data_IF_975060980658
#
_entry.id   IF_975060980658
#
_cell.length_a   1.000
_cell.length_b   1.000
_cell.length_c   1.000
_cell.angle_alpha   90.00
_cell.angle_beta   90.00
_cell.angle_gamma   90.00
#
_symmetry.space_group_name_H-M   'P 1'
#
loop_
_entity.id
_entity.type
_entity.pdbx_description
1 polymer ?
#
# COMPACT_ATOMS: atom_id res chain seq x y z
N UNK A 1 18.77 -13.76 8.27
CA UNK A 1 18.75 -12.55 6.86
C UNK A 1 18.77 -13.90 5.74
N UNK A 2 18.01 -12.78 4.92
CA UNK A 2 17.51 -12.92 3.60
C UNK A 2 17.74 -11.53 2.70
N UNK A 3 18.88 -11.84 2.03
CA UNK A 3 19.45 -10.33 1.01
C UNK A 3 18.08 -10.47 -0.26
N UNK A 4 17.48 -10.31 -0.88
CA UNK A 4 17.02 -10.11 -2.38
C UNK A 4 16.64 -11.65 -2.60
N UNK A 5 15.92 -12.15 -1.50
CA UNK A 5 15.92 -13.98 -1.96
C UNK A 5 15.15 -14.08 -2.59
N UNK A 6 13.71 -13.02 -3.33
CA UNK A 6 13.26 -13.80 -4.68
C UNK A 6 13.11 -12.58 -5.95
N UNK A 7 13.81 -12.03 -6.33
CA UNK A 7 15.04 -10.95 -7.25
C UNK A 7 14.87 -12.03 -8.50
N UNK A 8 15.19 -12.90 -8.56
CA UNK A 8 15.12 -13.98 -9.53
C UNK A 8 13.62 -14.34 -10.35
N UNK A 9 12.51 -14.07 -9.50
CA UNK A 9 11.28 -14.57 -9.55
C UNK A 9 10.79 -13.96 -10.34
N UNK A 10 9.55 -14.23 -11.54
CA UNK A 10 8.59 -13.71 -11.41
C UNK A 10 7.28 -12.83 -11.02
N UNK A 11 6.66 -12.17 -11.26
CA UNK A 11 5.86 -11.63 -9.97
C UNK A 11 4.72 -13.05 -9.59
N UNK A 12 3.99 -13.57 -10.43
CA UNK A 12 3.55 -14.78 -10.06
C UNK A 12 4.02 -15.81 -9.01
N UNK A 13 5.40 -16.04 -9.70
CA UNK A 13 5.97 -17.04 -8.24
C UNK A 13 6.46 -16.17 -7.27
N UNK A 14 6.65 -15.12 -6.98
CA UNK A 14 7.27 -13.97 -5.99
C UNK A 14 5.59 -14.57 -4.67
N UNK A 15 4.33 -14.12 -5.50
CA UNK A 15 3.02 -14.37 -4.75
C UNK A 15 2.82 -15.87 -3.87
N UNK A 16 3.53 -16.99 -4.78
CA UNK A 16 3.07 -18.27 -4.24
C UNK A 16 4.09 -18.46 -3.25
N UNK A 17 5.62 -17.65 -3.26
CA UNK A 17 6.58 -18.08 -2.37
C UNK A 17 6.18 -16.87 -0.66
N UNK A 18 5.92 -15.85 -1.01
CA UNK A 18 6.01 -15.01 0.07
C UNK A 18 5.21 -15.37 0.87
N UNK A 19 3.80 -16.26 0.68
CA UNK A 19 3.13 -16.97 2.15
C UNK A 19 3.97 -18.09 2.87
N UNK A 20 4.87 -18.54 2.11
CA UNK A 20 5.76 -19.31 3.01
C UNK A 20 6.78 -19.40 3.50
N UNK A 21 7.33 -18.01 3.35
CA UNK A 21 8.30 -16.80 4.38
C UNK A 21 7.38 -16.53 5.37
N UNK A 22 6.69 -15.99 5.12
CA UNK A 22 5.36 -15.70 6.53
C UNK A 22 5.12 -16.82 7.68
N UNK A 23 4.51 -17.95 6.77
CA UNK A 23 4.41 -19.28 7.61
C UNK A 23 5.84 -19.83 8.62
N UNK A 24 6.52 -19.56 8.06
CA UNK A 24 8.23 -19.81 8.46
C UNK A 24 8.37 -18.73 9.89
N UNK A 25 8.20 -17.56 9.93
CA UNK A 25 8.20 -16.99 11.18
C UNK A 25 7.08 -16.91 12.20
N UNK A 26 5.96 -17.31 11.52
CA UNK A 26 4.77 -17.30 12.71
C UNK A 26 4.94 -18.97 12.97
N UNK A 27 4.97 -20.11 12.79
CA UNK A 27 4.93 -21.41 12.97
C UNK A 27 6.27 -21.78 13.63
N UNK A 28 7.45 -21.12 13.67
CA UNK A 28 8.71 -21.21 13.99
C UNK A 28 9.15 -20.09 15.32
N UNK A 29 8.18 -19.03 15.45
CA UNK A 29 8.66 -18.22 15.97
C UNK A 29 10.46 -17.55 15.72
N UNK A 30 10.29 -17.56 14.22
CA UNK A 30 12.12 -17.14 14.38
C UNK A 30 12.19 -15.56 13.58
N UNK A 31 12.73 -14.45 14.28
CA UNK A 31 12.78 -13.57 13.43
C UNK A 31 13.49 -13.41 12.44
N UNK A 32 12.98 -12.90 11.44
CA UNK A 32 13.70 -12.99 9.89
C UNK A 32 13.96 -11.09 9.52
N UNK A 33 15.03 -11.25 9.77
CA UNK A 33 15.64 -9.32 8.62
C UNK A 33 15.55 -10.11 7.06
N UNK A 34 14.44 -9.13 6.16
CA UNK A 34 14.76 -9.65 4.94
C UNK A 34 14.90 -8.24 4.38
N UNK A 35 15.82 -8.57 3.16
CA UNK A 35 15.94 -7.20 2.57
C UNK A 35 15.52 -7.43 1.36
N UNK A 36 14.86 -6.24 0.60
CA UNK A 36 14.35 -6.13 -1.06
C UNK A 36 14.01 -4.30 -0.95
N UNK A 37 14.03 -4.51 -2.33
CA UNK A 37 13.54 -3.49 -2.80
C UNK A 37 12.13 -3.15 -3.31
N UNK A 38 11.21 -4.78 -3.17
CA UNK A 38 10.15 -4.75 -3.51
C UNK A 38 9.11 -4.06 -2.57
N UNK A 39 8.46 -2.75 -2.63
CA UNK A 39 6.95 -2.74 -1.12
C UNK A 39 6.40 -3.65 -1.57
N UNK A 40 6.13 -4.03 -2.41
CA UNK A 40 4.65 -4.95 -2.66
C UNK A 40 5.38 -6.36 -1.76
N UNK A 41 6.75 -6.99 -1.61
CA UNK A 41 6.90 -7.93 -0.87
C UNK A 41 7.01 -7.60 0.87
N UNK A 42 7.54 -6.20 0.91
CA UNK A 42 7.66 -5.99 2.54
C UNK A 42 6.00 -5.91 2.91
N UNK A 43 5.52 -5.45 2.18
CA UNK A 43 3.95 -4.76 2.99
C UNK A 43 3.40 -6.49 3.36
N UNK A 44 3.57 -7.30 2.47
CA UNK A 44 2.97 -8.78 2.84
C UNK A 44 3.80 -8.97 4.00
N UNK A 45 5.27 -9.00 4.09
CA UNK A 45 5.32 -10.40 5.36
C UNK A 45 6.25 -9.48 6.26
N UNK A 46 6.69 -8.18 6.64
CA UNK A 46 7.24 -7.07 7.63
C UNK A 46 6.11 -6.91 8.03
N UNK A 47 6.52 -6.29 9.57
CA UNK A 47 5.42 -5.41 10.50
C UNK A 47 6.11 -5.01 11.14
N UNK A 48 7.76 -4.45 11.03
CA UNK A 48 8.47 -3.24 10.51
C UNK A 48 9.27 -3.11 9.70
N UNK A 49 9.55 -2.22 9.04
CA UNK A 49 10.53 -1.54 8.51
C UNK A 49 11.72 -0.67 8.85
N UNK A 50 12.95 -0.72 7.86
CA UNK A 50 14.15 0.26 8.02
C UNK A 50 14.27 0.65 6.72
N UNK A 51 14.11 1.58 6.01
CA UNK A 51 14.32 2.61 5.32
C UNK A 51 15.87 2.82 5.40
N UNK A 52 16.77 2.01 4.35
CA UNK A 52 18.25 2.95 3.91
C UNK A 52 18.35 3.76 3.01
N UNK A 53 18.70 4.95 2.50
CA UNK A 53 19.00 5.80 1.23
C UNK A 53 20.52 6.95 1.75
N UNK A 54 20.94 6.50 0.69
CA UNK A 54 22.43 7.50 0.94
C UNK A 54 23.66 6.50 1.86
N UNK A 55 23.36 5.53 2.04
CA UNK A 55 23.87 4.54 2.99
C UNK A 55 24.11 5.10 4.73
N UNK A 56 22.75 5.61 4.70
CA UNK A 56 22.22 5.43 6.41
C UNK A 56 21.02 5.15 6.53
N UNK A 57 20.73 4.97 7.61
CA UNK A 57 18.92 4.95 7.96
C UNK A 57 18.13 5.78 8.33
N UNK A 58 17.38 5.94 6.98
CA UNK A 58 16.39 7.22 6.40
C UNK A 58 15.19 7.30 7.80
N UNK A 59 14.76 6.28 7.56
CA UNK A 59 13.67 5.40 8.63
C UNK A 59 13.67 4.11 9.32
N UNK A 60 12.80 4.25 10.12
CA UNK A 60 12.95 3.06 10.89
C UNK A 60 11.17 3.04 11.97
N UNK A 61 10.52 1.62 12.20
CA UNK A 61 9.21 1.90 12.71
C UNK A 61 8.09 0.86 11.93
N UNK A 62 6.91 1.13 12.19
CA UNK A 62 5.95 -0.02 11.45
C UNK A 62 5.83 0.45 9.55
N UNK A 63 5.21 -0.45 9.20
CA UNK A 63 6.18 -0.89 7.77
C UNK A 63 4.96 0.29 7.03
N UNK A 64 3.17 0.54 8.01
CA UNK A 64 2.40 1.25 7.95
C UNK A 64 2.88 3.18 8.24
N UNK A 65 3.77 3.58 8.68
CA UNK A 65 4.00 4.40 9.26
C UNK A 65 5.35 5.52 8.22
N UNK A 66 6.29 4.22 8.17
CA UNK A 66 6.82 4.89 7.35
C UNK A 66 6.60 4.94 5.54
N UNK A 67 5.66 3.55 5.00
CA UNK A 67 5.11 3.64 4.15
C UNK A 67 3.90 4.84 3.59
N UNK A 68 3.81 5.33 4.39
CA UNK A 68 2.72 6.46 4.45
C UNK A 68 3.44 8.03 4.57
N UNK A 69 5.01 7.82 4.36
CA UNK A 69 5.99 9.08 4.25
C UNK A 69 6.39 9.50 3.11
N UNK A 70 5.79 10.13 1.93
CA UNK A 70 6.23 10.01 0.66
C UNK A 70 7.32 10.68 0.32
N UNK A 71 7.95 11.69 1.50
CA UNK A 71 9.26 12.14 1.45
C UNK A 71 10.52 11.08 1.46
N UNK A 72 10.08 10.13 2.50
CA UNK A 72 11.47 8.90 2.51
C UNK A 72 11.30 8.02 1.18
N UNK A 73 9.54 7.90 0.86
CA UNK A 73 9.73 6.95 -0.40
C UNK A 73 10.67 7.46 -1.66
N UNK A 74 10.45 8.83 -1.73
CA UNK A 74 11.17 9.28 -2.62
C UNK A 74 12.53 9.19 -2.88
N UNK A 75 13.02 9.13 -1.62
CA UNK A 75 14.22 8.92 -1.52
C UNK A 75 14.84 7.49 -1.64
N UNK A 76 13.79 6.50 -1.66
CA UNK A 76 13.96 5.16 -2.53
C UNK A 76 13.41 4.36 -3.98
N UNK A 77 13.02 5.86 -4.70
CA UNK A 77 13.30 5.56 -6.12
C UNK A 77 11.74 5.99 -6.18
N UNK A 78 11.54 6.58 -7.69
CA UNK A 78 10.58 7.16 -8.55
C UNK A 78 9.59 6.26 -8.65
N UNK A 79 8.19 6.21 -8.19
CA UNK A 79 6.80 5.72 -8.74
C UNK A 79 6.38 4.71 -7.01
N UNK A 80 6.99 4.91 -6.15
CA UNK A 80 6.99 4.55 -5.00
C UNK A 80 6.01 4.97 -4.15
N UNK A 81 5.91 7.01 -4.37
CA UNK A 81 4.99 7.33 -3.46
C UNK A 81 3.21 6.20 -3.60
N UNK A 82 2.57 6.41 -2.36
CA UNK A 82 1.21 5.98 -2.00
C UNK A 82 0.60 5.90 -1.01
N UNK A 83 -0.26 5.32 -0.53
CA UNK A 83 -0.76 5.28 0.97
C UNK A 83 -1.31 3.64 1.42
N UNK A 84 -0.88 3.00 2.50
CA UNK A 84 -1.01 1.61 3.10
C UNK A 84 -2.24 1.75 3.94
N UNK A 85 -3.21 1.23 3.63
CA UNK A 85 -4.51 1.46 4.25
C UNK A 85 -4.73 0.08 5.22
N UNK A 86 -4.69 -0.11 6.53
CA UNK A 86 -5.32 -1.13 6.97
C UNK A 86 -6.96 -0.90 6.74
N UNK A 87 -7.08 -2.38 6.38
CA UNK A 87 -8.45 -2.56 5.81
C UNK A 87 -9.33 -3.96 6.62
N UNK A 88 -10.21 -3.78 7.00
CA UNK A 88 -10.73 -4.99 6.68
C UNK A 88 -11.75 -5.28 5.60
N UNK A 89 -12.06 -7.27 5.71
CA UNK A 89 -13.13 -7.70 4.90
C UNK A 89 -14.32 -7.82 5.68
N UNK A 90 -15.63 -6.62 4.79
CA UNK A 90 -16.72 -6.85 5.30
C UNK A 90 -17.46 -7.12 4.32
N UNK A 91 -17.42 -7.44 3.36
CA UNK A 91 -18.40 -8.34 2.23
C UNK A 91 -17.72 -8.78 1.28
N UNK A 92 -18.09 -9.47 0.40
CA UNK A 92 -17.63 -10.67 -0.61
C UNK A 92 -19.17 -10.72 -1.32
N UNK A 93 -18.66 -10.40 -2.95
CA UNK A 93 -19.80 -10.83 -3.82
C UNK A 93 -19.17 -11.64 -5.02
N UNK A 94 -19.42 -12.77 -4.99
CA UNK A 94 -19.29 -14.35 -5.34
C UNK A 94 -19.26 -14.53 -6.81
N UNK A 95 -20.41 -13.26 -6.98
CA UNK A 95 -20.59 -13.62 -8.70
C UNK A 95 -19.68 -13.00 -9.80
N UNK A 96 -19.10 -11.67 -8.98
CA UNK A 96 -18.52 -10.99 -9.40
C UNK A 96 -16.93 -10.99 -8.90
N UNK A 97 -16.79 -11.95 -7.93
CA UNK A 97 -15.30 -12.14 -7.58
C UNK A 97 -14.73 -10.04 -6.80
N UNK A 98 -15.92 -9.88 -6.00
CA UNK A 98 -15.56 -8.34 -5.45
C UNK A 98 -15.45 -8.33 -4.00
N UNK A 99 -14.90 -7.94 -3.54
CA UNK A 99 -14.48 -7.84 -2.03
C UNK A 99 -14.94 -6.65 -1.66
N UNK A 100 -16.07 -6.34 -0.55
CA UNK A 100 -15.77 -5.08 0.29
C UNK A 100 -14.66 -5.12 1.36
N UNK A 101 -13.74 -4.18 1.26
CA UNK A 101 -13.24 -3.52 2.85
C UNK A 101 -13.11 -2.38 3.15
N UNK A 102 -13.50 -2.21 4.29
CA UNK A 102 -13.86 -1.22 5.13
C UNK A 102 -12.19 -0.43 5.91
N UNK A 103 -12.55 0.48 5.67
CA UNK A 103 -11.44 1.72 6.40
C UNK A 103 -12.52 2.39 7.14
N UNK A 104 -11.29 3.74 8.10
CA UNK A 104 -11.44 4.50 8.54
C UNK A 104 -12.29 5.84 7.60
N UNK A 105 -12.32 5.94 6.67
CA UNK A 105 -12.94 6.77 5.34
C UNK A 105 -13.81 5.70 4.43
N UNK A 106 -14.46 4.79 4.83
CA UNK A 106 -15.19 4.67 3.87
C UNK A 106 -15.02 3.07 3.58
N UNK A 107 -15.62 2.37 2.28
CA UNK A 107 -15.03 1.32 1.91
C UNK A 107 -14.73 1.30 0.39
N UNK A 108 -13.63 0.00 0.32
CA UNK A 108 -12.75 0.03 -1.63
C UNK A 108 -13.86 -1.11 -1.54
N UNK A 109 -13.76 -1.52 -3.02
CA UNK A 109 -14.80 -2.33 -3.43
C UNK A 109 -13.37 -2.96 -4.63
N UNK A 110 -12.93 -4.00 -4.58
CA UNK A 110 -11.28 -4.40 -4.98
C UNK A 110 -12.16 -6.17 -5.31
N UNK A 111 -11.26 -6.51 -6.79
CA UNK A 111 -11.42 -7.92 -7.42
C UNK A 111 -10.24 -8.50 -6.39
N UNK A 112 -10.84 -9.67 -5.70
CA UNK A 112 -10.14 -10.46 -4.65
C UNK A 112 -11.21 -11.38 -4.19
N UNK A 113 -11.43 -12.61 -4.93
CA UNK A 113 -12.39 -13.57 -4.56
C UNK A 113 -12.00 -14.92 -3.74
N UNK A 114 -11.10 -14.93 -3.26
CA UNK A 114 -9.92 -15.62 -2.43
C UNK A 114 -10.38 -14.96 -0.88
N UNK A 115 -10.98 -14.03 -0.54
CA UNK A 115 -10.75 -12.81 0.43
C UNK A 115 -12.16 -13.34 1.46
N UNK A 116 -11.59 -13.85 3.05
CA UNK A 116 -12.50 -14.21 3.63
C UNK A 116 -13.03 -12.99 4.60
N UNK A 117 -14.23 -12.84 4.86
CA UNK A 117 -15.24 -11.81 5.53
C UNK A 117 -14.37 -12.08 6.74
N UNK A 118 -14.31 -10.38 7.44
CA UNK A 118 -13.92 -10.49 8.62
C UNK A 118 -12.39 -10.66 8.63
N UNK A 119 -11.54 -10.89 7.65
CA UNK A 119 -9.57 -10.69 7.34
C UNK A 119 -9.24 -9.31 7.56
N UNK A 120 -8.21 -9.29 8.19
CA UNK A 120 -7.76 -7.75 8.19
C UNK A 120 -6.39 -7.89 7.25
N UNK A 121 -6.47 -7.11 6.40
CA UNK A 121 -5.04 -6.96 5.45
C UNK A 121 -4.71 -5.46 5.45
N UNK A 122 -3.51 -4.99 4.35
CA UNK A 122 -2.94 -3.68 4.51
C UNK A 122 -3.32 -4.01 2.74
N UNK A 123 -3.60 -3.11 2.38
CA UNK A 123 -3.94 -2.50 0.94
C UNK A 123 -3.01 -1.16 0.53
N UNK A 124 -2.35 -1.35 -0.44
CA UNK A 124 -1.81 -0.09 -1.45
C UNK A 124 -2.18 0.58 -2.18
N UNK A 125 -2.57 1.39 -2.03
CA UNK A 125 -3.26 2.77 -3.43
C UNK A 125 -1.90 3.66 -3.52
N UNK A 126 -1.60 3.30 -4.91
CA UNK A 126 -0.45 3.98 -5.20
C UNK A 126 -0.90 5.43 -5.59
N UNK A 127 0.19 6.49 -5.31
CA UNK A 127 -0.61 8.07 -5.54
C UNK A 127 -0.79 8.35 -6.90
N UNK A 128 0.00 7.55 -8.14
CA UNK A 128 -0.46 7.78 -9.55
C UNK A 128 -1.38 7.35 -9.95
N UNK A 129 -2.42 6.52 -8.92
CA UNK A 129 -3.00 5.30 -9.70
C UNK A 129 -4.75 6.62 -9.11
N UNK A 130 -4.57 7.95 -8.06
CA UNK A 130 -5.54 8.36 -7.53
C UNK A 130 -5.77 9.90 -8.26
N UNK A 131 -6.82 9.77 -8.66
CA UNK A 131 -7.39 11.15 -9.38
C UNK A 131 -8.08 12.45 -8.47
N UNK A 132 -8.57 13.18 -8.81
CA UNK A 132 -8.77 14.18 -7.82
C UNK A 132 -9.64 14.87 -8.96
N UNK A 133 -10.94 15.40 -7.88
CA UNK A 133 -12.31 15.64 -8.80
C UNK A 133 -12.65 16.91 -7.36
N UNK A 134 -12.83 17.97 -8.35
CA UNK A 134 -13.52 19.00 -7.11
C UNK A 134 -15.09 18.90 -6.98
N UNK A 135 -15.77 18.07 -7.68
CA UNK A 135 -17.11 17.78 -8.27
C UNK A 135 -17.40 16.18 -7.89
N UNK A 136 -18.05 15.51 -7.01
CA UNK A 136 -18.28 14.11 -7.48
C UNK A 136 -18.37 13.59 -9.02
N UNK A 137 -17.80 12.86 -9.49
CA UNK A 137 -17.77 12.11 -11.05
C UNK A 137 -18.81 11.79 -11.06
N UNK A 138 -19.55 11.70 -12.16
CA UNK A 138 -20.21 11.31 -13.10
C UNK A 138 -20.18 10.41 -13.86
N UNK A 139 -20.80 9.16 -14.53
CA UNK A 139 -20.88 8.15 -15.97
C UNK A 139 -19.48 7.69 -15.66
N UNK A 140 -18.50 7.39 -15.15
CA UNK A 140 -17.34 7.22 -14.40
C UNK A 140 -17.52 5.67 -14.54
N UNK A 141 -16.68 4.65 -14.96
CA UNK A 141 -16.02 3.39 -14.49
C UNK A 141 -15.77 2.82 -13.17
N UNK A 142 -15.11 4.27 -12.20
CA UNK A 142 -13.98 4.15 -10.93
C UNK A 142 -15.18 3.79 -9.90
N UNK A 143 -14.88 2.20 -9.60
CA UNK A 143 -15.92 2.53 -8.27
C UNK A 143 -15.75 2.57 -6.91
N UNK A 144 -14.38 2.96 -6.40
CA UNK A 144 -13.66 3.81 -5.47
C UNK A 144 -14.01 5.10 -5.57
N UNK A 145 -14.77 6.10 -4.96
CA UNK A 145 -14.43 7.71 -4.74
C UNK A 145 -15.01 7.48 -3.60
N UNK A 146 -14.49 8.59 -3.24
CA UNK A 146 -13.67 9.16 -1.57
C UNK A 146 -14.35 10.56 -1.30
N UNK A 147 -15.11 11.10 -0.45
CA UNK A 147 -15.12 12.97 -0.18
C UNK A 147 -13.84 13.02 0.84
N UNK A 148 -13.11 13.73 0.77
CA UNK A 148 -11.79 14.04 1.42
C UNK A 148 -11.43 15.37 1.30
N UNK A 149 -11.05 16.10 2.37
CA UNK A 149 -10.05 17.14 2.31
C UNK A 149 -8.80 17.52 2.12
N UNK A 150 -8.43 18.13 0.94
CA UNK A 150 -6.96 18.70 1.14
C UNK A 150 -6.26 18.67 2.41
N UNK A 151 -5.26 18.10 2.38
CA UNK A 151 -4.27 18.27 3.92
C UNK A 151 -3.00 18.89 3.77
N UNK A 152 -2.38 18.61 2.41
CA UNK A 152 -1.63 19.37 1.76
C UNK A 152 -0.80 19.23 0.29
N UNK A 153 -0.32 20.18 0.10
CA UNK A 153 -0.06 20.57 -1.44
C UNK A 153 1.89 20.21 -1.16
N UNK A 154 2.78 19.41 -1.97
CA UNK A 154 3.80 19.56 -2.35
C UNK A 154 4.01 19.23 -3.56
N UNK A 155 5.32 20.21 -3.58
CA UNK A 155 5.78 20.07 -4.90
C UNK A 155 6.52 18.74 -5.06
N UNK A 156 6.69 18.02 -5.82
CA UNK A 156 7.79 17.32 -6.31
C UNK A 156 8.48 17.93 -7.24
N UNK A 157 9.66 17.23 -7.80
CA UNK A 157 10.88 17.45 -8.42
C UNK A 157 10.01 17.20 -10.03
N UNK A 158 10.24 18.47 -10.76
CA UNK A 158 9.48 18.75 -11.73
C UNK A 158 8.05 19.02 -12.23
N UNK A 159 7.11 18.55 -13.57
CA UNK A 159 6.09 18.91 -13.42
C UNK A 159 4.97 17.92 -11.98
N UNK A 160 5.05 17.32 -11.87
CA UNK A 160 4.19 16.39 -10.96
C UNK A 160 4.28 17.18 -9.79
N UNK A 161 3.18 17.03 -8.78
CA UNK A 161 2.53 17.66 -7.53
C UNK A 161 1.96 16.65 -6.73
N UNK A 162 2.66 16.06 -5.60
CA UNK A 162 1.91 15.68 -4.58
C UNK A 162 0.37 16.32 -3.61
N UNK A 163 -0.31 15.67 -3.33
CA UNK A 163 -1.33 15.98 -2.84
C UNK A 163 -1.79 15.05 -1.69
N UNK A 164 -2.25 15.23 -0.51
CA UNK A 164 -2.44 15.03 0.74
C UNK A 164 -3.65 14.96 0.72
N UNK A 165 -4.63 14.23 0.70
CA UNK A 165 -5.62 14.07 1.38
C UNK A 165 -6.82 13.00 2.21
N UNK A 166 -7.12 14.04 3.47
CA UNK A 166 -7.66 13.51 4.36
C UNK A 166 -8.98 12.69 4.12
N UNK A 167 -9.22 11.64 3.85
CA UNK A 167 -10.68 11.03 3.37
C UNK A 167 -10.79 10.03 5.35
N UNK A 168 -11.90 10.70 5.62
CA UNK A 168 -12.04 10.06 7.37
C UNK A 168 -10.95 9.86 8.24
N UNK A 169 -10.27 10.60 8.31
CA UNK A 169 -8.84 10.18 9.11
C UNK A 169 -7.88 9.22 8.22
N UNK A 170 -8.19 8.93 7.16
CA UNK A 170 -7.17 8.85 6.63
C UNK A 170 -6.40 9.14 5.32
N UNK A 171 -5.30 9.38 5.48
CA UNK A 171 -4.23 10.23 4.68
C UNK A 171 -4.11 8.99 3.67
N UNK A 172 -4.79 9.64 2.13
CA UNK A 172 -4.53 9.15 0.87
C UNK A 172 -3.41 10.43 0.21
N UNK A 173 -2.38 9.60 -0.53
CA UNK A 173 -1.52 10.60 -1.42
C UNK A 173 -2.11 10.27 -3.05
N UNK A 174 -2.20 11.22 -3.94
CA UNK A 174 -1.72 11.40 -5.16
C UNK A 174 -1.33 12.49 -5.52
N UNK A 175 -0.63 11.72 -6.92
CA UNK A 175 0.12 12.42 -7.76
C UNK A 175 -0.69 12.87 -9.41
N UNK A 176 -0.61 14.10 -9.24
CA UNK A 176 -0.92 15.24 -10.56
C UNK A 176 0.20 15.82 -10.90
N UNK A 177 -0.02 16.05 -12.31
CA UNK A 177 0.49 16.99 -12.94
C UNK A 177 0.24 18.62 -13.15
#
# INVERSE_FOLDING_TARGET
LMDEPLAALDAERKWEVLPFIDRIQRDFGTPIVYVSHSIEEILQIADTMVLIAGGGVSAAGPVEEVLNRPDLLRAAGDGNAGSVIPVQATGLDPAYGIATLSFAGGEFRVTAPDLTVGERLRIRVRARDVSLATERPQHVSVLNVFEGTVAGVSSAHGPQVDVSVDVGGTMIWSQIT
#
